data_IF_454339860479
#
_entry.id   IF_454339860479
#
_cell.length_a   1.000
_cell.length_b   1.000
_cell.length_c   1.000
_cell.angle_alpha   90.00
_cell.angle_beta   90.00
_cell.angle_gamma   90.00
#
_symmetry.space_group_name_H-M   'P 1'
#
loop_
_entity.id
_entity.type
_entity.pdbx_description
1 polymer ?
#
# COMPACT_ATOMS: atom_id res chain seq x y z
N UNK A 1 53.35 -3.36 11.03
CA UNK A 1 54.14 -2.38 9.94
C UNK A 1 53.32 -3.03 9.40
N UNK A 2 53.12 -1.82 7.81
CA UNK A 2 52.29 -1.87 6.89
C UNK A 2 53.29 -2.61 5.63
N UNK A 3 52.63 -3.45 5.00
CA UNK A 3 53.99 -3.72 3.84
C UNK A 3 52.71 -3.32 2.52
N UNK A 4 53.73 -2.70 1.77
CA UNK A 4 52.63 -2.07 0.33
C UNK A 4 53.63 -3.61 -0.81
N UNK A 5 52.67 -3.75 -2.19
CA UNK A 5 53.73 -4.34 -3.30
C UNK A 5 54.76 -3.32 -4.01
N UNK A 6 54.92 -1.90 -3.49
CA UNK A 6 55.61 -0.95 -4.62
C UNK A 6 55.70 0.45 -3.40
N UNK A 7 56.50 1.13 -3.55
CA UNK A 7 57.02 2.03 -2.86
C UNK A 7 56.17 3.38 -3.92
N UNK A 8 56.16 3.12 -5.10
CA UNK A 8 54.93 4.23 -5.66
C UNK A 8 53.33 4.01 -5.31
N UNK A 9 52.64 4.69 -4.33
CA UNK A 9 51.23 4.88 -4.41
C UNK A 9 50.71 5.96 -3.99
N UNK A 10 49.41 5.73 -3.77
CA UNK A 10 48.66 7.25 -3.08
C UNK A 10 47.65 6.41 -1.84
N UNK A 11 47.62 7.34 -1.00
CA UNK A 11 47.06 7.40 0.19
C UNK A 11 45.70 8.32 -0.02
N UNK A 12 44.68 7.67 0.48
CA UNK A 12 43.27 8.59 0.49
C UNK A 12 43.15 8.70 1.61
N UNK A 13 42.85 10.08 1.99
CA UNK A 13 42.06 10.70 3.13
C UNK A 13 40.32 10.60 3.32
N UNK A 14 40.05 10.39 3.78
CA UNK A 14 38.33 10.36 4.38
C UNK A 14 38.06 10.41 5.48
N UNK A 15 37.34 12.18 5.63
CA UNK A 15 36.96 12.55 7.54
C UNK A 15 35.33 12.34 6.95
N UNK A 16 34.64 11.19 7.46
CA UNK A 16 33.76 10.99 7.71
C UNK A 16 32.45 11.70 8.93
N UNK A 17 33.20 12.64 9.73
CA UNK A 17 32.37 13.74 10.37
C UNK A 17 32.70 15.02 9.68
N UNK A 18 33.27 14.91 9.21
CA UNK A 18 33.34 16.79 8.12
C UNK A 18 33.22 16.44 6.70
N UNK A 19 33.28 15.29 6.22
CA UNK A 19 32.76 15.07 4.71
C UNK A 19 33.76 15.65 4.18
N UNK A 20 35.11 15.28 5.04
CA UNK A 20 36.21 16.36 3.19
C UNK A 20 37.04 15.18 3.00
N UNK A 21 38.12 15.06 2.29
CA UNK A 21 38.79 14.42 1.35
C UNK A 21 40.08 14.96 0.91
N UNK A 22 41.19 14.03 1.15
CA UNK A 22 41.99 14.36 0.46
C UNK A 22 43.32 13.20 -0.14
N UNK A 23 44.42 13.55 -0.74
CA UNK A 23 44.90 12.51 -1.10
C UNK A 23 46.24 13.08 -1.15
N UNK A 24 47.25 11.69 -0.83
CA UNK A 24 48.77 11.93 -0.76
C UNK A 24 49.38 11.09 -1.36
N UNK A 25 50.31 11.50 -2.15
CA UNK A 25 51.67 9.49 -2.68
C UNK A 25 52.15 10.45 -4.01
N UNK A 26 52.34 9.44 -4.75
CA UNK A 26 53.08 9.43 -6.29
C UNK A 26 51.71 9.74 -7.27
N UNK A 27 52.11 10.10 -7.98
CA UNK A 27 50.72 10.54 -9.25
C UNK A 27 51.63 10.45 -10.68
N UNK A 28 50.82 9.50 -11.62
CA UNK A 28 51.43 9.62 -12.71
C UNK A 28 50.55 9.90 -13.66
N UNK A 29 51.19 10.46 -14.37
CA UNK A 29 50.14 11.79 -15.40
C UNK A 29 48.83 11.09 -16.14
N UNK A 30 48.08 12.57 -15.85
CA UNK A 30 46.34 12.13 -15.62
C UNK A 30 45.54 11.49 -14.89
N UNK A 31 46.56 11.13 -13.60
CA UNK A 31 45.86 10.04 -12.16
C UNK A 31 45.20 11.21 -11.77
N UNK A 32 45.93 12.43 -11.09
CA UNK A 32 45.48 13.35 -11.05
C UNK A 32 43.97 14.10 -10.45
N UNK A 33 43.57 14.69 -12.30
CA UNK A 33 42.60 14.85 -12.25
C UNK A 33 41.55 14.08 -12.27
N UNK A 34 41.82 12.61 -12.85
CA UNK A 34 40.73 11.51 -12.67
C UNK A 34 40.09 11.23 -11.13
N UNK A 35 41.09 11.23 -10.17
CA UNK A 35 41.39 11.16 -8.84
C UNK A 35 39.88 11.94 -8.13
N UNK A 36 40.26 13.48 -8.74
CA UNK A 36 39.71 14.58 -8.06
C UNK A 36 38.51 14.52 -8.68
N UNK A 37 38.37 14.43 -9.89
CA UNK A 37 36.66 14.19 -10.49
C UNK A 37 36.00 12.99 -10.10
N UNK A 38 36.86 11.60 -9.96
CA UNK A 38 35.90 10.67 -9.31
C UNK A 38 35.55 10.96 -7.67
N UNK A 39 37.14 11.38 -6.77
CA UNK A 39 36.25 11.50 -5.28
C UNK A 39 35.33 12.35 -4.81
N UNK A 40 34.80 13.58 -6.01
CA UNK A 40 33.66 14.72 -6.22
C UNK A 40 32.48 14.25 -6.42
N UNK A 41 32.52 12.89 -6.90
CA UNK A 41 31.45 12.60 -7.73
C UNK A 41 30.79 11.60 -6.23
N UNK A 42 32.20 10.84 -6.05
CA UNK A 42 31.81 9.64 -4.66
C UNK A 42 31.03 10.28 -3.41
N UNK A 43 31.98 11.15 -2.92
CA UNK A 43 31.51 12.12 -1.62
C UNK A 43 30.08 12.74 -1.94
N UNK A 44 29.31 12.90 -3.60
CA UNK A 44 28.04 13.51 -3.26
C UNK A 44 27.07 12.39 -3.40
N UNK A 45 27.50 11.31 -3.97
CA UNK A 45 26.62 9.97 -4.15
C UNK A 45 26.48 9.01 -2.96
N UNK A 46 27.08 9.50 -1.78
CA UNK A 46 27.54 8.54 -0.62
C UNK A 46 25.53 8.30 -0.10
N UNK A 47 25.48 7.12 -0.20
CA UNK A 47 23.93 7.54 1.08
C UNK A 47 24.03 7.39 2.54
N UNK A 48 24.75 8.30 3.01
CA UNK A 48 25.17 8.41 4.31
C UNK A 48 23.99 8.77 5.27
N UNK A 49 22.99 8.70 5.06
CA UNK A 49 21.54 9.24 5.99
C UNK A 49 21.46 9.27 7.44
N UNK A 50 22.10 8.35 7.93
CA UNK A 50 22.06 7.93 9.79
C UNK A 50 22.47 8.81 10.27
N UNK A 51 23.53 10.05 10.23
CA UNK A 51 23.67 10.74 11.02
C UNK A 51 22.52 11.94 11.41
N UNK A 52 21.93 12.56 10.39
CA UNK A 52 20.76 13.21 9.94
C UNK A 52 19.50 12.54 10.80
N UNK A 53 19.28 11.14 10.51
CA UNK A 53 18.44 10.79 11.73
C UNK A 53 18.38 10.60 13.16
N UNK A 54 19.92 10.34 13.46
CA UNK A 54 20.38 10.63 14.37
C UNK A 54 20.46 11.79 15.65
N UNK A 55 20.80 13.04 14.71
CA UNK A 55 20.27 14.30 14.87
C UNK A 55 18.88 14.50 15.00
N UNK A 56 17.98 14.01 14.22
CA UNK A 56 16.85 14.55 14.27
C UNK A 56 16.59 16.25 13.13
N UNK A 57 17.62 16.05 12.30
CA UNK A 57 17.69 16.74 11.25
C UNK A 57 16.78 16.36 9.89
N UNK A 58 15.91 17.22 10.05
CA UNK A 58 14.95 16.79 8.60
C UNK A 58 14.89 17.78 7.16
N UNK A 59 15.42 17.13 6.04
CA UNK A 59 15.71 17.96 5.10
C UNK A 59 14.08 17.77 3.91
N UNK A 60 14.18 18.49 3.14
CA UNK A 60 12.85 18.66 2.29
C UNK A 60 12.93 17.96 1.06
N UNK A 61 14.62 17.79 0.89
CA UNK A 61 14.79 16.85 -0.02
C UNK A 61 13.88 16.26 -1.31
N UNK A 62 14.00 16.64 -2.54
CA UNK A 62 12.54 15.49 -3.05
C UNK A 62 13.43 14.20 -3.11
N UNK A 63 12.91 13.34 -1.89
CA UNK A 63 12.64 11.93 -1.94
C UNK A 63 11.93 11.00 -3.40
N UNK A 64 12.20 10.05 -3.77
CA UNK A 64 11.84 9.31 -4.73
C UNK A 64 10.22 9.05 -3.90
N UNK A 65 9.18 9.17 -4.76
CA UNK A 65 7.70 9.38 -4.20
C UNK A 65 7.37 7.69 -3.73
N UNK A 66 6.32 7.57 -2.79
CA UNK A 66 6.48 6.24 -2.56
C UNK A 66 5.13 5.79 -3.45
N UNK A 67 5.23 4.33 -3.72
CA UNK A 67 3.80 3.81 -4.11
C UNK A 67 2.55 4.24 -3.51
N UNK A 68 1.58 4.72 -4.42
CA UNK A 68 0.38 5.63 -3.85
C UNK A 68 -0.59 5.08 -5.18
N UNK A 69 -2.24 5.35 -4.72
CA UNK A 69 -2.85 5.06 -6.37
C UNK A 69 -2.85 5.75 -7.24
N UNK A 70 -2.02 7.13 -6.90
CA UNK A 70 -1.79 8.02 -8.35
C UNK A 70 -0.72 7.10 -9.21
N UNK A 71 0.68 6.93 -8.72
CA UNK A 71 1.48 6.36 -9.66
C UNK A 71 1.19 4.74 -9.82
N UNK A 72 0.33 4.27 -9.32
CA UNK A 72 -0.13 2.63 -9.29
C UNK A 72 0.36 2.27 -10.63
N UNK A 73 0.34 2.89 -11.74
CA UNK A 73 0.16 2.48 -13.36
C UNK A 73 2.01 2.35 -13.29
N UNK A 74 2.84 2.90 -12.62
CA UNK A 74 4.54 2.36 -12.77
C UNK A 74 4.63 1.79 -12.26
N UNK A 75 4.16 0.64 -11.86
CA UNK A 75 4.88 -0.76 -11.16
C UNK A 75 4.43 -1.50 -12.30
N UNK A 76 3.70 -1.75 -13.49
CA UNK A 76 3.61 -2.37 -15.19
C UNK A 76 4.70 -1.71 -16.12
N UNK A 77 5.61 -0.70 -15.97
CA UNK A 77 6.49 0.07 -16.67
C UNK A 77 7.90 -1.32 -16.79
N UNK A 78 8.27 -1.24 -18.13
CA UNK A 78 10.04 -2.00 -18.24
C UNK A 78 10.60 -2.65 -17.57
N UNK A 79 11.02 -1.91 -16.70
CA UNK A 79 12.04 -2.02 -15.62
C UNK A 79 11.42 -3.33 -15.10
N UNK A 80 12.35 -4.58 -14.46
CA UNK A 80 12.05 -5.26 -13.11
C UNK A 80 11.77 -4.65 -12.04
N UNK A 81 11.13 -4.51 -11.72
CA UNK A 81 10.83 -4.63 -10.06
C UNK A 81 10.38 -5.84 -9.58
N UNK A 82 10.58 -5.37 -7.92
CA UNK A 82 10.04 -6.49 -6.89
C UNK A 82 9.29 -5.89 -5.73
N UNK A 83 8.25 -6.44 -5.11
CA UNK A 83 7.38 -6.35 -4.00
C UNK A 83 8.43 -7.11 -2.90
N UNK A 84 8.48 -6.94 -1.86
CA UNK A 84 9.22 -7.46 -0.69
C UNK A 84 7.82 -7.08 0.18
N UNK A 85 7.69 -8.34 1.11
CA UNK A 85 6.99 -8.01 2.23
C UNK A 85 7.38 -9.02 3.16
N UNK A 86 7.43 -8.69 4.55
CA UNK A 86 8.40 -9.19 5.39
C UNK A 86 7.32 -9.14 6.56
N UNK A 87 6.13 -9.20 6.27
CA UNK A 87 4.94 -9.12 7.47
C UNK A 87 5.06 -10.32 8.05
N UNK A 88 4.96 -11.60 7.01
CA UNK A 88 5.03 -12.82 8.23
C UNK A 88 6.60 -12.99 7.57
N UNK A 89 6.88 -13.65 8.75
CA UNK A 89 8.62 -13.81 8.87
C UNK A 89 8.71 -15.17 7.75
N UNK A 90 8.32 -15.04 6.38
CA UNK A 90 8.06 -15.79 5.44
C UNK A 90 8.69 -15.08 4.17
N UNK A 91 9.53 -14.85 3.45
CA UNK A 91 9.68 -13.46 2.25
C UNK A 91 9.00 -14.45 0.89
N UNK A 92 7.82 -12.93 0.91
CA UNK A 92 7.39 -13.29 -0.20
C UNK A 92 8.28 -12.29 -1.49
N UNK A 93 8.50 -12.65 -2.37
CA UNK A 93 9.22 -11.60 -3.37
C UNK A 93 8.49 -11.57 -4.38
N UNK A 94 7.48 -10.82 -4.88
CA UNK A 94 6.70 -11.30 -6.35
C UNK A 94 7.29 -9.97 -7.37
N UNK A 95 7.76 -10.82 -8.68
CA UNK A 95 8.14 -10.59 -9.77
C UNK A 95 6.50 -10.04 -10.89
N UNK A 96 6.63 -8.81 -10.53
CA UNK A 96 5.18 -8.39 -11.24
C UNK A 96 4.60 -8.21 -12.35
N UNK A 97 6.04 -8.76 -13.79
CA UNK A 97 5.42 -8.77 -14.86
C UNK A 97 5.29 -9.95 -15.25
N UNK A 98 5.37 -11.20 -14.42
CA UNK A 98 5.72 -12.52 -15.04
C UNK A 98 4.85 -13.31 -13.92
N UNK A 99 4.50 -13.09 -12.41
CA UNK A 99 3.88 -13.36 -11.76
C UNK A 99 4.96 -14.11 -10.62
N UNK A 100 6.14 -14.03 -10.83
CA UNK A 100 7.05 -15.12 -10.24
C UNK A 100 7.46 -15.03 -8.97
N UNK A 101 7.00 -15.69 -7.99
CA UNK A 101 7.16 -15.95 -6.51
C UNK A 101 8.41 -16.68 -6.13
N UNK A 102 8.80 -15.72 -5.48
CA UNK A 102 10.26 -16.02 -4.68
C UNK A 102 9.96 -16.60 -3.08
N UNK A 103 9.16 -17.17 -2.64
CA UNK A 103 8.89 -17.62 -1.27
C UNK A 103 9.67 -18.32 -0.67
N UNK A 104 10.69 -17.47 0.48
CA UNK A 104 11.68 -17.80 1.23
C UNK A 104 11.40 -18.02 2.53
N UNK A 105 11.25 -19.80 2.77
CA UNK A 105 10.91 -20.36 4.30
C UNK A 105 12.15 -19.82 5.48
N UNK A 106 12.42 -19.47 5.82
CA UNK A 106 13.26 -19.32 7.33
C UNK A 106 12.30 -19.96 8.32
N UNK A 107 13.79 -20.88 8.46
CA UNK A 107 13.29 -21.83 9.43
C UNK A 107 13.32 -21.61 10.96
N UNK A 108 13.12 -21.79 12.22
CA UNK A 108 12.86 -21.73 13.64
C UNK A 108 14.46 -21.87 13.99
N UNK A 109 15.36 -22.35 13.19
CA UNK A 109 17.18 -22.76 13.76
C UNK A 109 17.62 -21.14 13.76
N UNK A 110 17.17 -20.60 12.77
CA UNK A 110 17.54 -19.41 12.40
C UNK A 110 17.25 -18.23 13.66
N UNK A 111 16.05 -18.19 14.32
CA UNK A 111 15.54 -17.55 15.81
C UNK A 111 16.38 -18.08 17.04
N UNK A 112 16.85 -19.00 16.81
CA UNK A 112 17.57 -20.01 18.54
C UNK A 112 18.94 -18.86 18.88
N UNK A 113 18.72 -18.71 20.08
CA UNK A 113 19.66 -17.90 20.66
C UNK A 113 19.76 -16.83 20.26
N UNK A 114 18.61 -15.93 19.54
CA UNK A 114 18.54 -14.87 19.36
C UNK A 114 17.84 -14.19 20.03
N UNK A 115 18.23 -12.57 19.88
CA UNK A 115 17.09 -11.52 20.89
C UNK A 115 16.70 -10.40 20.21
N UNK A 116 15.68 -9.84 20.27
CA UNK A 116 15.46 -8.67 19.34
C UNK A 116 15.01 -9.19 18.46
N UNK A 117 13.70 -10.50 18.08
CA UNK A 117 13.68 -11.11 17.05
C UNK A 117 12.79 -10.27 15.50
N UNK A 118 12.25 -9.63 16.44
CA UNK A 118 11.70 -8.47 15.18
C UNK A 118 12.48 -7.25 14.89
N UNK A 119 13.47 -6.87 14.93
CA UNK A 119 14.92 -6.33 13.99
C UNK A 119 15.52 -7.18 13.39
N UNK A 120 15.90 -8.25 13.73
CA UNK A 120 16.41 -9.39 13.32
C UNK A 120 15.79 -9.79 12.21
N UNK A 121 14.67 -9.99 12.02
CA UNK A 121 13.85 -10.37 11.28
C UNK A 121 13.97 -9.56 10.21
N UNK A 122 13.88 -8.31 10.29
CA UNK A 122 14.05 -7.41 9.11
C UNK A 122 15.43 -7.42 8.18
N UNK A 123 16.47 -7.34 9.13
CA UNK A 123 17.82 -7.85 8.74
C UNK A 123 18.12 -8.73 7.89
N UNK A 124 17.71 -10.05 8.67
CA UNK A 124 17.68 -11.48 7.92
C UNK A 124 16.88 -10.98 6.73
N UNK A 125 15.74 -10.31 6.63
CA UNK A 125 15.09 -10.13 5.36
C UNK A 125 15.36 -9.32 4.57
N UNK A 126 16.63 -8.47 4.64
CA UNK A 126 17.14 -7.64 3.57
C UNK A 126 18.46 -8.46 2.88
N UNK A 127 19.11 -9.18 4.01
CA UNK A 127 20.15 -10.23 4.05
C UNK A 127 19.92 -11.17 2.40
N UNK A 128 18.35 -12.19 3.05
CA UNK A 128 18.28 -13.17 1.73
C UNK A 128 17.96 -12.55 0.58
N UNK A 129 16.98 -11.11 0.77
CA UNK A 129 16.70 -10.57 -0.38
C UNK A 129 18.06 -10.12 -1.34
N UNK A 130 19.04 -9.52 -0.67
CA UNK A 130 20.50 -9.33 -1.00
C UNK A 130 21.11 -10.44 -2.01
N UNK A 131 21.16 -11.58 -1.22
CA UNK A 131 21.33 -13.13 -1.47
C UNK A 131 20.84 -13.45 -2.85
N UNK A 132 19.35 -13.04 -2.83
CA UNK A 132 18.81 -13.43 -4.17
C UNK A 132 19.22 -12.52 -5.25
N UNK A 133 19.37 -11.02 -5.44
CA UNK A 133 19.65 -10.13 -6.34
C UNK A 133 21.35 -10.71 -6.50
N UNK A 134 22.31 -10.98 -5.75
CA UNK A 134 23.39 -11.57 -6.20
C UNK A 134 23.57 -13.25 -6.64
N UNK A 135 22.45 -14.40 -6.84
CA UNK A 135 22.27 -15.17 -7.27
C UNK A 135 21.90 -14.96 -8.56
N UNK A 136 20.98 -13.67 -8.82
CA UNK A 136 20.73 -13.41 -10.78
C UNK A 136 21.88 -13.13 -11.25
N UNK A 137 21.62 -13.56 -12.90
CA UNK A 137 22.29 -12.47 -13.81
C UNK A 137 21.56 -11.13 -13.50
N UNK A 138 23.12 -10.43 -14.37
CA UNK A 138 22.74 -8.97 -14.44
C UNK A 138 21.60 -8.44 -15.13
N UNK A 139 20.94 -8.94 -16.01
CA UNK A 139 20.02 -8.62 -17.04
C UNK A 139 19.21 -9.20 -16.11
N UNK A 140 18.80 -10.07 -14.97
CA UNK A 140 17.51 -10.17 -14.11
C UNK A 140 17.53 -9.65 -12.79
N UNK A 141 18.27 -8.95 -12.75
CA UNK A 141 18.76 -8.70 -11.67
C UNK A 141 17.11 -6.83 -11.23
N UNK A 142 16.05 -6.86 -10.23
CA UNK A 142 15.80 -5.95 -10.19
C UNK A 142 15.78 -4.63 -10.39
N UNK A 143 15.33 -3.25 -11.02
CA UNK A 143 15.90 -1.91 -10.73
C UNK A 143 14.76 -1.19 -10.26
N UNK A 144 14.37 -1.81 -9.53
CA UNK A 144 13.64 -1.11 -8.44
C UNK A 144 13.10 -2.26 -7.08
N UNK A 145 12.99 -2.03 -6.12
CA UNK A 145 12.69 -2.98 -4.82
C UNK A 145 11.72 -2.18 -4.11
N UNK A 146 10.37 -2.65 -4.27
CA UNK A 146 9.36 -1.76 -3.13
C UNK A 146 8.95 -2.25 -2.31
N UNK A 147 9.08 -1.88 -1.08
CA UNK A 147 8.65 -2.45 0.45
C UNK A 147 7.34 -2.12 0.90
N UNK A 148 6.05 -3.23 1.18
CA UNK A 148 5.53 -2.56 2.00
C UNK A 148 5.40 -2.13 3.40
N UNK A 149 6.69 -2.05 3.99
CA UNK A 149 6.59 -1.87 5.46
C UNK A 149 7.92 -0.83 5.26
N UNK A 150 8.09 0.30 5.90
CA UNK A 150 8.93 1.37 6.04
C UNK A 150 10.09 0.98 6.66
N UNK A 151 9.66 0.11 7.57
CA UNK A 151 10.80 -0.48 8.78
C UNK A 151 11.93 -0.96 7.26
N UNK A 152 11.52 -2.00 6.51
CA UNK A 152 12.62 -2.80 5.74
C UNK A 152 13.84 -1.35 4.84
N UNK A 153 13.60 -0.22 4.73
CA UNK A 153 14.13 0.66 3.65
C UNK A 153 15.56 0.71 4.14
N UNK A 154 15.95 1.15 5.55
CA UNK A 154 17.15 0.89 5.91
C UNK A 154 17.69 -0.26 6.01
N UNK A 155 17.36 -1.29 6.43
CA UNK A 155 17.93 -2.89 6.30
C UNK A 155 18.24 -2.98 4.96
N UNK A 156 17.01 -3.34 3.71
CA UNK A 156 17.62 -2.76 2.24
C UNK A 156 18.65 -1.97 1.80
N UNK A 157 18.82 -1.00 2.19
CA UNK A 157 19.67 0.20 1.74
C UNK A 157 21.36 -0.31 2.14
N UNK A 158 21.01 -0.53 3.51
CA UNK A 158 22.52 -1.31 4.02
C UNK A 158 22.86 -2.48 2.99
N UNK A 159 21.96 -3.72 2.82
CA UNK A 159 22.30 -4.72 2.23
C UNK A 159 23.19 -4.53 1.01
N UNK A 160 21.77 -3.87 0.21
CA UNK A 160 22.14 -3.47 -1.06
C UNK A 160 23.36 -2.55 -1.71
N UNK A 161 24.06 -2.04 -1.01
CA UNK A 161 25.20 -1.24 -1.66
C UNK A 161 26.21 -1.78 -2.21
N UNK A 162 26.25 -2.74 -2.90
CA UNK A 162 27.04 -3.37 -2.89
C UNK A 162 25.88 -3.04 -4.97
N UNK A 163 24.95 -3.01 -5.20
CA UNK A 163 24.20 -2.90 -6.30
C UNK A 163 23.28 -1.06 -6.63
N UNK A 164 24.26 -0.51 -6.33
CA UNK A 164 24.37 1.19 -6.37
C UNK A 164 22.77 1.33 -7.63
N UNK A 165 22.59 0.41 -8.54
CA UNK A 165 21.69 0.84 -9.47
C UNK A 165 20.02 0.45 -9.23
N UNK A 166 20.04 0.11 -8.01
CA UNK A 166 18.67 -0.91 -7.98
C UNK A 166 17.99 0.18 -6.65
N UNK A 167 16.99 0.68 -7.18
CA UNK A 167 16.30 2.11 -6.27
C UNK A 167 15.27 1.37 -5.40
N UNK A 168 15.73 1.36 -4.21
CA UNK A 168 14.63 1.21 -3.16
C UNK A 168 13.39 1.96 -2.65
N UNK A 169 12.11 2.14 -2.49
CA UNK A 169 10.73 2.98 -2.58
C UNK A 169 10.32 2.27 -1.43
N UNK A 170 9.57 2.81 -1.02
CA UNK A 170 8.81 2.58 0.21
C UNK A 170 7.05 2.61 -0.64
N UNK A 171 5.99 1.85 -0.13
CA UNK A 171 4.56 1.93 -0.29
C UNK A 171 3.68 3.25 0.31
N UNK A 172 2.88 3.46 0.39
CA UNK A 172 1.67 4.07 1.15
C UNK A 172 0.53 3.19 1.03
N UNK A 173 0.81 2.13 0.06
CA UNK A 173 -0.38 1.18 -0.24
C UNK A 173 -0.46 -0.40 0.58
N UNK A 174 -1.23 -0.45 1.54
CA UNK A 174 -1.50 -1.35 2.37
C UNK A 174 -1.17 -2.72 2.07
N UNK A 175 -0.73 -3.43 0.59
CA UNK A 175 -0.82 -4.28 -0.15
C UNK A 175 -0.89 -5.66 0.72
N UNK A 176 -1.66 -6.76 0.48
CA UNK A 176 -2.53 -7.66 1.16
C UNK A 176 -1.41 -9.09 0.87
N UNK A 177 0.01 -8.83 1.05
CA UNK A 177 0.33 -10.31 0.72
C UNK A 177 0.36 -10.69 1.37
N UNK A 178 0.81 -10.76 2.88
CA UNK A 178 0.43 -11.58 4.14
C UNK A 178 -0.93 -12.37 3.69
N UNK A 179 -2.06 -11.94 3.31
CA UNK A 179 -2.94 -12.84 2.69
C UNK A 179 -2.59 -14.46 2.17
N UNK A 180 -1.38 -14.32 1.39
CA UNK A 180 -0.71 -15.58 0.57
C UNK A 180 -0.64 -16.67 1.76
N UNK A 181 -0.03 -16.84 3.29
CA UNK A 181 -0.10 -17.44 3.68
C UNK A 181 -1.41 -18.14 4.54
N UNK A 182 -3.04 -18.00 3.90
CA UNK A 182 -3.70 -18.22 4.13
C UNK A 182 -4.13 -19.07 3.19
N UNK A 183 -3.18 -19.50 1.81
CA UNK A 183 -3.41 -20.14 0.65
C UNK A 183 -3.09 -21.69 1.66
N UNK A 184 -3.92 -22.75 0.97
CA UNK A 184 -3.09 -24.15 2.10
C UNK A 184 -2.37 -24.65 1.44
N UNK A 185 -1.92 -24.29 0.33
CA UNK A 185 -0.64 -24.78 -0.17
C UNK A 185 0.76 -24.31 0.10
N UNK A 186 0.60 -22.84 0.53
CA UNK A 186 1.56 -22.02 0.74
C UNK A 186 2.03 -22.89 2.65
N UNK A 187 0.67 -22.12 3.12
CA UNK A 187 0.73 -22.70 4.45
C UNK A 187 1.02 -23.86 5.09
N UNK A 188 0.68 -25.10 4.24
CA UNK A 188 1.23 -26.36 4.24
C UNK A 188 2.47 -26.36 3.98
N UNK A 189 3.44 -26.36 3.40
CA UNK A 189 4.46 -26.24 2.17
C UNK A 189 5.43 -25.56 3.50
N UNK A 190 5.49 -24.24 4.49
CA UNK A 190 5.43 -24.01 5.30
C UNK A 190 5.86 -23.98 6.31
N UNK A 191 4.79 -24.55 6.73
CA UNK A 191 4.56 -25.83 8.04
C UNK A 191 5.69 -27.17 8.12
N UNK A 192 5.79 -27.44 6.68
CA UNK A 192 6.05 -28.95 7.35
C UNK A 192 7.77 -28.57 6.62
N UNK A 193 7.97 -27.27 6.90
CA UNK A 193 9.64 -27.33 6.49
C UNK A 193 10.50 -27.47 7.41
N UNK A 194 11.62 -28.40 7.05
CA UNK A 194 12.91 -28.79 8.62
C UNK A 194 13.68 -27.94 8.28
N UNK A 195 13.73 -27.52 6.88
CA UNK A 195 15.33 -26.23 6.76
C UNK A 195 14.59 -25.28 6.00
N UNK A 196 15.50 -24.59 6.19
CA UNK A 196 15.51 -22.41 5.49
C UNK A 196 15.62 -23.16 3.52
N UNK A 197 14.59 -23.10 3.02
CA UNK A 197 14.77 -23.32 1.51
C UNK A 197 13.61 -22.13 0.76
N UNK A 198 14.42 -21.96 -0.13
CA UNK A 198 13.73 -20.86 -1.46
C UNK A 198 12.75 -21.83 -2.72
N UNK A 199 11.51 -21.54 -2.39
CA UNK A 199 10.30 -22.39 -3.35
C UNK A 199 10.05 -21.00 -4.68
N UNK A 200 10.27 -21.57 -5.85
CA UNK A 200 9.26 -20.58 -6.80
C UNK A 200 8.12 -21.00 -6.94
N UNK A 201 7.30 -19.97 -7.50
CA UNK A 201 5.92 -20.47 -7.53
C UNK A 201 5.93 -19.45 -8.86
N UNK A 202 4.44 -19.24 -9.76
CA UNK A 202 3.37 -18.19 -10.30
C UNK A 202 2.90 -18.19 -10.02
N UNK A 203 2.71 -17.29 -9.73
CA UNK A 203 1.42 -16.96 -8.30
C UNK A 203 -0.04 -15.92 -9.62
N UNK A 204 0.35 -15.85 -11.03
CA UNK A 204 -0.59 -15.90 -11.78
C UNK A 204 -0.99 -17.04 -12.43
N UNK A 205 -0.56 -18.41 -12.33
CA UNK A 205 -0.25 -19.38 -12.95
C UNK A 205 -0.56 -19.21 -14.38
N UNK A 206 -1.87 -19.17 -15.08
CA UNK A 206 -1.92 -19.43 -16.60
C UNK A 206 -2.24 -18.03 -17.03
N UNK A 207 -3.00 -17.16 -16.30
CA UNK A 207 -3.83 -15.68 -16.52
C UNK A 207 -2.55 -15.32 -17.74
N UNK A 208 -1.77 -14.89 -17.52
CA UNK A 208 -1.09 -14.03 -18.63
C UNK A 208 -1.49 -14.80 -20.09
N UNK A 209 -2.17 -15.76 -20.09
CA UNK A 209 -2.15 -15.97 -21.60
C UNK A 209 -3.58 -15.46 -22.17
N UNK A 210 -4.93 -15.16 -21.43
CA UNK A 210 -5.83 -14.54 -21.53
C UNK A 210 -6.01 -13.22 -21.21
N UNK A 211 -5.23 -12.58 -20.45
CA UNK A 211 -5.22 -11.49 -19.61
C UNK A 211 -3.87 -10.60 -19.28
N UNK A 212 -4.04 -9.11 -19.27
CA UNK A 212 -2.74 -8.28 -19.26
C UNK A 212 -2.25 -8.69 -17.79
N UNK A 213 -1.20 -8.34 -17.63
CA UNK A 213 0.19 -7.87 -16.17
C UNK A 213 -0.72 -6.85 -15.08
N UNK A 214 -1.08 -6.11 -15.79
CA UNK A 214 -2.01 -5.25 -15.14
C UNK A 214 -3.04 -5.82 -14.60
N UNK A 215 -3.93 -6.40 -15.29
CA UNK A 215 -5.42 -7.26 -15.06
C UNK A 215 -5.09 -8.93 -13.84
N UNK A 216 -3.81 -9.40 -14.36
CA UNK A 216 -3.59 -10.25 -13.55
C UNK A 216 -3.42 -9.89 -12.14
N UNK A 217 -2.46 -8.87 -11.80
CA UNK A 217 -1.83 -8.24 -10.54
C UNK A 217 -3.85 -7.62 -9.94
N UNK A 218 -4.08 -7.37 -10.72
CA UNK A 218 -5.23 -6.64 -9.78
C UNK A 218 -6.43 -7.72 -9.42
N UNK A 219 -6.35 -8.77 -10.28
CA UNK A 219 -7.35 -9.90 -9.87
C UNK A 219 -5.77 -10.49 -8.97
N UNK A 220 -5.28 -10.79 -8.49
CA UNK A 220 -4.33 -10.99 -7.55
C UNK A 220 -4.67 -10.27 -6.26
N UNK A 221 -4.38 -8.90 -6.05
CA UNK A 221 -4.75 -8.00 -4.75
C UNK A 221 -6.35 -7.88 -4.79
N UNK A 222 -6.89 -8.19 -5.78
CA UNK A 222 -8.21 -8.53 -5.22
C UNK A 222 -8.57 -9.63 -4.48
N UNK A 223 -8.48 -10.93 -4.97
CA UNK A 223 -8.43 -12.36 -4.14
C UNK A 223 -7.95 -12.24 -3.04
N UNK A 224 -6.34 -11.71 -2.64
CA UNK A 224 -5.77 -11.45 -1.66
C UNK A 224 -6.55 -10.49 -0.32
N UNK A 225 -6.79 -9.63 -0.65
CA UNK A 225 -7.59 -8.47 -0.22
C UNK A 225 -8.84 -9.49 0.43
N UNK A 226 -9.61 -10.32 -0.51
CA UNK A 226 -10.51 -10.89 0.03
C UNK A 226 -10.42 -12.25 1.15
N UNK A 227 -9.22 -12.52 0.62
CA UNK A 227 -9.04 -13.68 1.75
C UNK A 227 -8.64 -12.84 3.01
N UNK A 228 -8.19 -11.64 2.87
CA UNK A 228 -7.58 -10.65 4.05
C UNK A 228 -8.89 -10.41 5.25
N UNK A 229 -9.87 -9.89 4.33
CA UNK A 229 -10.97 -9.68 4.84
C UNK A 229 -12.04 -10.42 5.30
N UNK A 230 -12.38 -11.39 4.65
CA UNK A 230 -13.48 -12.56 5.20
C UNK A 230 -12.88 -14.16 4.50
N UNK A 231 -11.81 -15.06 5.33
CA UNK A 231 -11.16 -16.00 4.35
C UNK A 231 -11.92 -16.85 3.74
N UNK A 232 -12.93 -17.51 4.75
CA UNK A 232 -14.21 -18.70 4.33
C UNK A 232 -14.75 -18.59 3.48
N UNK A 233 -15.76 -17.20 2.81
CA UNK A 233 -16.31 -16.33 2.60
C UNK A 233 -15.82 -16.31 1.08
N UNK A 234 -14.57 -15.91 1.16
CA UNK A 234 -13.52 -15.80 -0.12
C UNK A 234 -12.85 -16.79 -0.99
N UNK A 235 -13.03 -18.12 -0.09
CA UNK A 235 -12.57 -19.66 -0.41
C UNK A 235 -13.67 -19.97 -0.85
N UNK A 236 -14.90 -19.82 -0.67
CA UNK A 236 -16.34 -19.88 -1.25
C UNK A 236 -16.36 -19.43 -2.80
N UNK A 237 -16.29 -18.23 -2.55
CA UNK A 237 -16.55 -17.77 -3.81
C UNK A 237 -15.54 -18.05 -5.05
N UNK A 238 -13.94 -18.31 -4.58
CA UNK A 238 -13.08 -18.73 -5.36
C UNK A 238 -13.88 -20.37 -6.55
N UNK A 239 -14.45 -21.08 -5.37
CA UNK A 239 -14.95 -22.48 -5.83
C UNK A 239 -16.73 -22.68 -6.12
N UNK A 240 -17.08 -21.86 -7.03
CA UNK A 240 -18.92 -21.74 -7.02
C UNK A 240 -19.60 -23.14 -7.40
N UNK A 241 -18.53 -24.00 -7.94
CA UNK A 241 -18.88 -25.20 -8.29
C UNK A 241 -18.27 -26.67 -7.53
N UNK A 242 -18.44 -27.37 -6.97
CA UNK A 242 -17.59 -28.33 -6.89
C UNK A 242 -17.07 -29.54 -7.97
N UNK A 243 -17.49 -29.09 -9.02
CA UNK A 243 -16.59 -29.58 -10.61
C UNK A 243 -15.36 -28.27 -11.16
N UNK A 244 -15.15 -27.37 -10.46
CA UNK A 244 -13.86 -26.74 -10.69
C UNK A 244 -12.71 -27.51 -9.46
N UNK A 245 -11.88 -27.74 -10.17
CA UNK A 245 -10.55 -28.03 -9.61
C UNK A 245 -9.19 -27.27 -9.84
N UNK A 246 -8.72 -27.20 -8.64
CA UNK A 246 -7.17 -26.62 -9.02
C UNK A 246 -6.43 -27.85 -9.54
N UNK A 247 -5.52 -27.49 -10.21
CA UNK A 247 -4.85 -28.33 -10.99
C UNK A 247 -3.31 -28.32 -10.23
N UNK A 248 -2.37 -29.24 -9.79
CA UNK A 248 -1.30 -29.57 -8.96
C UNK A 248 -0.62 -28.32 -8.67
N UNK A 249 0.25 -28.10 -10.34
CA UNK A 249 1.06 -26.97 -10.43
C UNK A 249 0.35 -25.79 -9.97
N UNK A 250 -0.80 -25.49 -10.23
CA UNK A 250 -1.35 -24.22 -9.79
C UNK A 250 -1.62 -24.17 -8.70
N UNK A 251 -2.07 -22.43 -8.05
CA UNK A 251 -2.55 -21.90 -7.02
C UNK A 251 -3.95 -21.82 -7.00
N UNK A 252 -4.21 -21.41 -7.76
CA UNK A 252 -5.55 -21.04 -7.97
C UNK A 252 -7.23 -22.09 -8.47
N UNK A 253 -8.22 -21.85 -8.48
CA UNK A 253 -8.74 -23.30 -9.39
C UNK A 253 -9.21 -22.67 -10.67
N UNK A 254 -8.90 -23.49 -11.91
CA UNK A 254 -9.55 -23.64 -12.99
C UNK A 254 -10.52 -22.93 -13.35
N UNK A 255 -10.63 -21.44 -14.16
CA UNK A 255 -12.04 -20.79 -14.09
C UNK A 255 -11.84 -20.34 -15.38
N UNK A 256 -12.80 -20.04 -16.31
CA UNK A 256 -13.03 -19.40 -17.57
C UNK A 256 -13.00 -17.78 -17.36
N UNK A 257 -12.61 -17.47 -18.40
CA UNK A 257 -12.70 -15.72 -18.25
C UNK A 257 -13.83 -15.33 -18.31
N UNK A 258 -15.03 -15.78 -18.47
CA UNK A 258 -16.50 -14.98 -17.57
C UNK A 258 -16.73 -15.68 -16.27
N UNK A 259 -16.25 -17.03 -15.80
CA UNK A 259 -16.50 -17.14 -14.44
C UNK A 259 -15.47 -16.06 -13.82
N UNK A 260 -14.38 -15.92 -13.78
CA UNK A 260 -13.26 -14.96 -13.32
C UNK A 260 -14.11 -13.45 -13.61
N UNK A 261 -14.51 -12.93 -14.18
CA UNK A 261 -15.27 -11.66 -14.52
C UNK A 261 -16.48 -11.69 -12.93
N UNK A 262 -17.65 -13.28 -12.95
CA UNK A 262 -18.16 -13.23 -11.72
C UNK A 262 -17.98 -13.10 -10.33
N UNK A 263 -16.39 -13.64 -10.32
CA UNK A 263 -15.67 -13.88 -9.11
C UNK A 263 -15.29 -13.04 -8.87
N UNK A 264 -14.62 -12.36 -9.61
CA UNK A 264 -14.20 -10.18 -9.44
C UNK A 264 -15.21 -9.84 -8.78
N UNK A 265 -16.45 -9.62 -9.06
CA UNK A 265 -17.25 -8.79 -8.98
C UNK A 265 -17.61 -9.35 -7.62
N UNK A 266 -17.70 -11.06 -7.33
CA UNK A 266 -18.51 -10.87 -6.06
C UNK A 266 -17.35 -11.11 -4.31
N UNK A 267 -16.02 -11.11 -5.41
CA UNK A 267 -14.77 -10.56 -4.43
C UNK A 267 -14.82 -8.86 -4.10
N UNK A 268 -14.99 -8.29 -4.55
CA UNK A 268 -14.54 -6.76 -4.49
C UNK A 268 -16.20 -6.55 -3.27
N UNK A 269 -17.31 -6.61 -4.02
CA UNK A 269 -18.68 -6.54 -3.22
C UNK A 269 -18.03 -7.06 -1.78
N UNK A 270 -17.44 -8.21 -1.35
CA UNK A 270 -17.15 -8.53 -0.34
C UNK A 270 -16.76 -7.72 0.68
N UNK A 271 -15.39 -7.05 -0.25
CA UNK A 271 -14.51 -6.38 0.52
C UNK A 271 -14.96 -4.90 1.08
N UNK A 272 -15.76 -4.43 -0.51
CA UNK A 272 -16.80 -3.32 0.16
C UNK A 272 -17.79 -3.08 1.01
N UNK A 273 -18.33 -4.77 1.42
CA UNK A 273 -19.23 -4.93 2.77
C UNK A 273 -18.67 -4.88 3.61
N UNK A 274 -17.50 -5.57 3.94
CA UNK A 274 -16.69 -6.00 5.20
C UNK A 274 -16.37 -4.35 5.60
N UNK A 275 -15.78 -3.44 4.34
CA UNK A 275 -14.99 -2.09 4.65
C UNK A 275 -16.16 -1.15 5.20
N UNK A 276 -17.44 -1.20 4.66
CA UNK A 276 -18.82 -0.49 5.26
C UNK A 276 -19.28 -1.03 6.38
N UNK A 277 -19.17 -2.02 6.66
CA UNK A 277 -19.49 -2.55 8.34
C UNK A 277 -18.62 -2.21 9.06
N UNK A 278 -17.24 -2.33 8.92
CA UNK A 278 -16.48 -1.92 9.71
C UNK A 278 -16.19 -0.17 10.04
N UNK A 279 -16.52 0.35 9.45
CA UNK A 279 -16.62 2.06 8.83
C UNK A 279 -18.00 2.67 9.41
N UNK A 280 -19.47 1.90 9.32
CA UNK A 280 -20.37 2.47 9.28
C UNK A 280 -20.91 3.54 8.29
N UNK A 281 -20.50 3.14 7.11
CA UNK A 281 -20.36 3.67 5.55
C UNK A 281 -21.48 3.55 4.41
N UNK A 282 -22.94 4.06 4.34
CA UNK A 282 -23.12 3.33 3.09
C UNK A 282 -22.56 2.82 1.97
N UNK A 283 -22.83 1.86 1.20
CA UNK A 283 -22.03 1.26 -0.14
C UNK A 283 -22.43 2.40 -1.47
N UNK A 284 -23.25 2.74 -1.19
CA UNK A 284 -23.79 3.97 -2.05
C UNK A 284 -22.97 5.01 -2.16
N UNK A 285 -22.33 5.52 -1.09
CA UNK A 285 -21.86 6.74 -0.94
C UNK A 285 -20.49 6.66 -1.46
N UNK A 286 -19.73 5.61 -1.56
CA UNK A 286 -18.36 5.42 -2.03
C UNK A 286 -18.37 5.27 -3.66
N UNK A 287 -17.42 6.31 -3.87
CA UNK A 287 -16.94 7.16 -5.22
C UNK A 287 -15.75 5.73 -6.11
N UNK A 288 -15.95 5.52 -7.15
CA UNK A 288 -14.93 4.78 -7.90
C UNK A 288 -13.71 4.78 -7.46
N UNK A 289 -13.66 6.19 -7.04
CA UNK A 289 -11.79 6.52 -6.52
C UNK A 289 -11.96 5.63 -5.07
N UNK A 290 -12.84 6.02 -4.34
CA UNK A 290 -12.52 5.37 -3.20
C UNK A 290 -12.69 3.79 -2.92
N UNK A 291 -13.71 3.30 -3.98
CA UNK A 291 -13.72 1.95 -3.88
C UNK A 291 -12.19 1.45 -4.15
N UNK A 292 -11.86 1.78 -5.27
CA UNK A 292 -10.34 1.20 -5.79
C UNK A 292 -9.23 1.53 -4.82
N UNK A 293 -9.27 2.89 -4.60
CA UNK A 293 -8.26 3.11 -3.12
C UNK A 293 -8.30 1.96 -1.55
N UNK A 294 -9.66 1.79 -1.18
CA UNK A 294 -10.08 0.56 -0.16
C UNK A 294 -9.48 -1.08 -0.87
N UNK A 295 -9.65 -1.07 -2.16
CA UNK A 295 -9.10 -2.48 -2.28
C UNK A 295 -7.88 -2.50 -2.39
N UNK A 296 -6.89 -1.43 -2.81
CA UNK A 296 -5.92 -1.07 -3.06
C UNK A 296 -4.64 -0.88 -1.77
N UNK A 297 -5.74 -0.64 -0.29
CA UNK A 297 -5.35 -0.15 0.70
C UNK A 297 -4.58 0.59 1.06
N UNK A 298 -5.28 1.86 0.30
CA UNK A 298 -4.82 3.14 0.43
C UNK A 298 -5.24 3.63 1.64
N UNK A 299 -5.18 4.82 2.69
CA UNK A 299 -5.33 5.28 3.44
C UNK A 299 -6.22 6.38 3.31
N UNK A 300 -7.77 6.01 3.55
CA UNK A 300 -9.28 7.10 3.04
C UNK A 300 -9.61 7.34 4.59
N UNK A 301 -10.42 8.49 4.36
CA UNK A 301 -11.03 8.95 5.41
C UNK A 301 -12.76 8.05 5.13
N UNK A 302 -13.52 7.71 5.88
CA UNK A 302 -14.77 7.69 5.60
C UNK A 302 -15.56 9.06 5.23
N UNK A 303 -16.04 8.51 4.00
CA UNK A 303 -17.20 9.91 3.72
C UNK A 303 -18.19 10.34 4.76
N UNK A 304 -18.40 11.79 4.80
CA UNK A 304 -19.00 12.21 5.91
C UNK A 304 -20.80 12.11 5.52
N UNK A 305 -21.24 11.75 6.84
CA UNK A 305 -22.79 11.93 7.19
C UNK A 305 -23.50 12.26 6.23
N UNK A 306 -23.22 13.98 5.93
CA UNK A 306 -24.26 14.51 5.19
C UNK A 306 -23.69 13.81 3.52
N UNK A 307 -22.83 13.47 3.19
CA UNK A 307 -22.48 12.89 1.63
C UNK A 307 -23.30 11.46 1.74
N UNK A 308 -23.71 10.64 3.05
CA UNK A 308 -24.33 9.48 2.88
C UNK A 308 -25.28 9.48 2.99
N UNK A 309 -26.27 10.60 3.33
CA UNK A 309 -27.92 11.24 3.30
C UNK A 309 -27.91 11.46 1.75
N UNK A 310 -26.91 12.29 1.23
CA UNK A 310 -27.38 12.76 -0.19
C UNK A 310 -27.42 11.53 -0.79
N UNK A 311 -26.14 10.55 -1.08
CA UNK A 311 -26.39 9.45 -1.48
C UNK A 311 -27.27 8.55 -1.76
N UNK A 312 -28.22 8.75 -0.18
CA UNK A 312 -29.42 7.73 0.03
C UNK A 312 -30.76 8.12 -0.28
N UNK A 313 -30.67 9.85 -0.69
CA UNK A 313 -31.97 10.62 -1.15
C UNK A 313 -31.85 10.08 -2.99
N UNK A 314 -30.88 10.57 -3.54
CA UNK A 314 -30.38 9.62 -4.78
C UNK A 314 -30.96 8.81 -4.96
N UNK A 315 -30.45 8.01 -4.59
CA UNK A 315 -31.01 6.00 -4.69
C UNK A 315 -32.76 6.25 -4.60
N UNK A 316 -32.99 6.76 -4.22
CA UNK A 316 -34.61 6.97 -3.32
C UNK A 316 -35.41 7.72 -4.50
N UNK A 317 -34.58 8.97 -5.26
CA UNK A 317 -34.92 9.91 -6.52
C UNK A 317 -34.76 8.36 -7.12
N UNK A 318 -34.02 7.68 -7.52
CA UNK A 318 -34.11 6.95 -8.67
C UNK A 318 -35.17 5.81 -9.23
N UNK A 319 -36.11 5.75 -7.82
CA UNK A 319 -37.46 5.81 -7.85
C UNK A 319 -38.79 6.44 -8.05
N UNK A 320 -38.44 7.41 -7.45
CA UNK A 320 -39.67 8.28 -7.97
C UNK A 320 -40.29 8.77 -8.95
N UNK A 321 -41.44 8.69 -9.07
CA UNK A 321 -42.37 9.30 -10.39
C UNK A 321 -42.78 10.95 -10.18
N UNK A 322 -42.46 11.30 -11.06
CA UNK A 322 -42.05 13.16 -11.05
C UNK A 322 -43.89 13.50 -10.86
N UNK A 323 -43.70 14.11 -9.58
CA UNK A 323 -45.10 15.02 -9.12
C UNK A 323 -45.08 16.31 -9.83
N UNK A 324 -46.25 16.30 -10.54
CA UNK A 324 -46.79 17.54 -11.60
C UNK A 324 -48.01 17.96 -10.82
N UNK A 325 -47.73 19.03 -10.10
CA UNK A 325 -48.21 20.03 -9.29
C UNK A 325 -49.01 21.22 -9.91
N UNK A 326 -50.27 21.06 -9.78
CA UNK A 326 -50.98 22.60 -11.00
C UNK A 326 -51.28 23.33 -9.93
N UNK A 327 -50.84 24.95 -10.08
CA UNK A 327 -50.98 26.15 -8.83
C UNK A 327 -51.65 27.47 -10.24
N UNK A 328 -52.03 28.52 -9.06
CA UNK A 328 -52.73 29.10 -10.53
C UNK A 328 -52.13 30.58 -9.42
N UNK A 329 -50.91 31.25 -10.39
CA UNK A 329 -50.67 32.66 -10.27
C UNK A 329 -52.16 33.63 -9.91
N UNK A 330 -51.23 34.50 -9.07
CA UNK A 330 -52.65 36.17 -8.44
C UNK A 330 -52.84 36.26 -9.68
N UNK A 331 -52.77 36.15 -11.17
CA UNK A 331 -53.36 36.82 -12.69
C UNK A 331 -54.48 36.00 -13.16
N UNK A 332 -54.25 34.44 -12.35
CA UNK A 332 -55.02 33.74 -12.98
C UNK A 332 -54.66 32.67 -14.14
N UNK A 333 -53.67 32.14 -14.49
CA UNK A 333 -52.45 31.64 -15.09
C UNK A 333 -52.22 29.91 -14.59
N UNK A 334 -52.24 29.26 -15.53
CA UNK A 334 -52.27 27.71 -14.99
C UNK A 334 -51.00 27.47 -14.84
N UNK A 335 -49.93 27.30 -14.04
CA UNK A 335 -48.76 26.87 -13.57
C UNK A 335 -48.69 25.28 -13.57
N UNK A 336 -47.96 24.64 -14.20
CA UNK A 336 -47.62 23.58 -14.01
C UNK A 336 -46.23 23.32 -13.74
N UNK A 337 -45.99 23.14 -12.77
CA UNK A 337 -44.74 22.52 -11.79
C UNK A 337 -44.26 21.21 -12.10
N UNK A 338 -43.31 20.51 -12.54
CA UNK A 338 -42.73 19.17 -12.43
C UNK A 338 -42.09 18.77 -11.37
N UNK A 339 -41.77 18.83 -10.79
CA UNK A 339 -40.64 17.89 -9.11
C UNK A 339 -40.39 17.14 -9.06
N UNK A 340 -39.48 16.46 -9.39
CA UNK A 340 -38.75 15.30 -9.65
C UNK A 340 -37.74 15.03 -8.16
N UNK A 341 -38.15 15.93 -7.40
CA UNK A 341 -36.85 15.63 -6.21
C UNK A 341 -37.86 16.00 -5.04
N UNK A 342 -37.37 14.96 -3.96
CA UNK A 342 -38.05 15.47 -2.37
C UNK A 342 -37.51 17.24 -1.89
N UNK A 343 -36.09 17.29 -2.52
CA UNK A 343 -35.63 18.27 -1.82
C UNK A 343 -35.99 19.65 -2.20
N UNK A 344 -36.68 19.78 -3.33
CA UNK A 344 -37.44 20.95 -3.29
C UNK A 344 -38.96 21.37 -2.77
N UNK A 345 -39.90 19.71 -2.12
CA UNK A 345 -40.89 20.09 -1.31
C UNK A 345 -40.42 20.77 -0.04
N UNK A 346 -39.33 20.66 0.44
CA UNK A 346 -38.65 21.58 1.75
C UNK A 346 -38.88 23.09 1.55
N UNK A 347 -40.13 23.33 2.28
CA UNK A 347 -39.64 25.34 2.57
C UNK A 347 -38.94 25.52 3.21
N UNK A 348 -38.59 26.01 2.29
CA UNK A 348 -37.02 26.92 3.38
C UNK A 348 -37.74 28.03 3.98
N UNK A 349 -37.81 28.45 5.26
CA UNK A 349 -37.90 29.43 5.89
C UNK A 349 -36.73 30.78 5.96
N UNK A 350 -36.82 31.58 4.92
CA UNK A 350 -35.33 32.47 5.29
C UNK A 350 -35.51 33.64 5.78
N UNK A 351 -36.43 33.35 7.05
CA UNK A 351 -36.07 34.37 8.24
C UNK A 351 -35.60 33.41 9.72
N UNK A 352 -34.57 33.84 9.83
CA UNK A 352 -33.97 33.81 11.24
C UNK A 352 -34.89 34.41 12.24
N UNK A 353 -35.66 33.18 13.22
CA UNK A 353 -36.35 34.11 14.14
C UNK A 353 -35.50 34.52 15.33
N UNK A 354 -35.14 35.38 15.32
CA UNK A 354 -33.86 35.62 16.95
C UNK A 354 -35.04 35.72 18.17
N UNK A 355 -35.80 35.75 18.04
CA UNK A 355 -36.24 34.54 19.60
C UNK A 355 -36.75 33.33 19.94
N UNK A 356 -36.47 32.68 18.76
CA UNK A 356 -36.10 31.48 19.12
C UNK A 356 -34.09 31.08 19.88
N UNK A 357 -33.36 31.86 19.46
CA UNK A 357 -32.26 31.91 19.83
C UNK A 357 -31.79 32.29 21.30
N UNK A 358 -33.08 33.75 21.39
CA UNK A 358 -33.21 34.42 22.99
C UNK A 358 -33.23 33.06 23.93
N UNK A 359 -34.50 32.42 23.39
CA UNK A 359 -34.69 31.57 24.58
C UNK A 359 -33.54 30.36 24.48
N UNK A 360 -32.89 29.78 23.73
CA UNK A 360 -31.87 28.99 23.75
C UNK A 360 -30.74 29.54 24.85
N UNK A 361 -30.19 30.68 24.22
CA UNK A 361 -29.06 31.25 25.17
C UNK A 361 -29.38 31.76 26.75
N UNK A 362 -30.33 31.99 27.23
CA UNK A 362 -31.63 31.89 28.22
C UNK A 362 -31.24 30.78 29.16
N UNK A 363 -31.96 28.77 28.28
CA UNK A 363 -31.45 28.12 28.63
C UNK A 363 -30.33 27.38 29.26
N UNK A 364 -29.61 27.86 28.21
CA UNK A 364 -28.00 27.37 28.57
C UNK A 364 -27.80 28.20 29.76
N UNK A 365 -28.04 29.57 29.89
CA UNK A 365 -27.04 30.58 31.16
C UNK A 365 -27.71 29.75 32.46
N UNK A 366 -29.25 29.34 32.58
CA UNK A 366 -29.65 28.73 33.76
C UNK A 366 -29.11 27.41 34.18
N UNK A 367 -28.23 26.33 32.86
CA UNK A 367 -28.27 25.43 33.40
C UNK A 367 -26.30 25.48 33.58
N UNK A 368 -26.00 26.80 33.24
CA UNK A 368 -23.93 26.57 33.53
C UNK A 368 -25.11 27.12 35.19
N UNK A 369 -25.71 27.91 35.65
CA UNK A 369 -25.80 28.32 36.82
C UNK A 369 -26.34 27.48 38.00
N UNK A 370 -26.58 26.45 37.40
CA UNK A 370 -27.04 24.77 38.15
C UNK A 370 -25.63 24.15 38.44
N UNK A 371 -24.79 23.79 37.33
CA UNK A 371 -23.60 23.07 37.17
C UNK A 371 -22.28 23.96 38.37
N UNK A 372 -22.39 25.17 38.21
CA UNK A 372 -21.76 26.29 38.96
C UNK A 372 -22.28 25.97 41.00
N UNK A 373 -23.58 25.21 40.82
CA UNK A 373 -24.13 25.40 42.25
C UNK A 373 -23.62 23.98 42.64
N UNK A 374 -24.24 22.86 41.89
CA UNK A 374 -23.86 21.45 42.26
C UNK A 374 -22.21 21.17 42.18
N UNK A 375 -21.22 22.54 42.09
CA UNK A 375 -19.82 22.08 42.19
C UNK A 375 -19.66 22.78 43.07
N UNK A 376 -20.40 23.68 43.81
CA UNK A 376 -20.05 24.19 45.55
C UNK A 376 -20.49 23.55 46.20
N UNK A 377 -21.25 22.07 46.46
CA UNK A 377 -21.52 21.41 47.08
C UNK A 377 -20.40 20.51 47.43
N UNK A 378 -19.65 19.99 46.57
CA UNK A 378 -19.24 18.75 46.53
C UNK A 378 -17.74 18.96 47.37
#
# INVERSE_FOLDING_TARGET
>A
MSIYPSPTGVVIGIDLAYNLHSAFGNWFPGSKPLLTQAMNKIMKANPGDRIRKGLQLYSSEPTEPYLSSQNYGEIFNNPIKWFVDDTNVYRVTIHKTTGQLFLKVIHTSVWAGQKRLAQLAKWKTAEEVAALVRSLPVEEQPKQIIVTRKGMLDPLEVHLLDFPNVVIKGSELQLPFQACLKIEKFGNMILKATEPKMVLFNIYDDWLKSVSSYTCFSRLILILRALHANNEKAKMLLRPDKSVVTEPHHIWPSLTDDQWMKVEVALRDLILSDYVKKNNVNTSALTQSEMRDIILGAEITPPSQQRQQIAEIEKQASQAVAVTTKTRNVHGDELIISTVTPYEQAAFNSKTDWRVLEIEEHSEEQEREMFNLESRER
#
